data_IF_260691639461
#
_entry.id   IF_260691639461
#
_cell.length_a   1.000
_cell.length_b   1.000
_cell.length_c   1.000
_cell.angle_alpha   90.00
_cell.angle_beta   90.00
_cell.angle_gamma   90.00
#
_symmetry.space_group_name_H-M   'P 1'
#
loop_
_entity.id
_entity.type
_entity.pdbx_description
1 polymer ?
#
# COMPACT_ATOMS: atom_id res chain seq x y z
N UNK A 1 3.94 -31.42 -15.78
CA UNK A 1 3.82 -31.53 -14.70
C UNK A 1 3.78 -30.04 -13.57
N UNK A 2 2.52 -29.82 -13.24
CA UNK A 2 2.29 -29.44 -12.09
C UNK A 2 2.26 -27.54 -12.07
N UNK A 3 1.33 -26.64 -12.69
CA UNK A 3 1.27 -25.34 -12.31
C UNK A 3 0.21 -25.24 -10.95
N UNK A 4 0.37 -26.12 -10.24
CA UNK A 4 -0.26 -25.48 -8.61
C UNK A 4 -0.46 -24.28 -9.04
N UNK A 5 -1.71 -23.74 -9.21
CA UNK A 5 -2.00 -22.81 -8.59
C UNK A 5 -2.52 -22.11 -7.44
N UNK A 6 -1.59 -22.88 -6.54
CA UNK A 6 -1.59 -21.97 -5.04
C UNK A 6 -1.59 -20.89 -4.87
N UNK A 7 -2.44 -20.25 -3.77
CA UNK A 7 -2.70 -19.10 -4.02
C UNK A 7 -1.31 -19.00 -3.14
N UNK A 8 -0.67 -17.88 -3.26
CA UNK A 8 0.45 -17.42 -2.73
C UNK A 8 0.07 -17.20 -0.82
N UNK A 9 1.03 -17.36 0.25
CA UNK A 9 0.58 -17.62 1.38
C UNK A 9 1.06 -15.99 2.14
N UNK A 10 0.36 -15.57 2.38
CA UNK A 10 0.68 -13.88 3.54
C UNK A 10 0.07 -14.63 4.77
N UNK A 11 1.41 -13.57 5.60
CA UNK A 11 0.58 -12.98 6.91
C UNK A 11 0.63 -11.76 7.00
N UNK A 12 -0.11 -10.98 8.22
CA UNK A 12 0.17 -9.94 8.58
C UNK A 12 0.57 -9.64 9.26
N UNK A 13 1.15 -8.68 9.45
CA UNK A 13 2.17 -8.22 10.52
C UNK A 13 1.91 -6.39 11.12
N UNK A 14 1.86 -6.73 12.07
CA UNK A 14 1.05 -5.39 12.86
C UNK A 14 2.13 -4.90 14.25
N UNK A 15 3.27 -3.93 13.89
CA UNK A 15 4.15 -3.83 15.12
C UNK A 15 3.41 -3.75 16.67
N UNK A 16 3.86 -4.34 17.73
CA UNK A 16 3.33 -4.38 18.91
C UNK A 16 3.39 -2.54 19.63
N UNK A 17 3.68 -1.74 18.96
CA UNK A 17 3.54 -0.48 19.97
C UNK A 17 2.47 0.36 19.00
N UNK A 18 1.83 -0.40 17.54
CA UNK A 18 0.63 0.43 17.11
C UNK A 18 -0.79 -0.25 18.11
N UNK A 19 -1.27 1.42 18.27
CA UNK A 19 -2.72 1.09 19.51
C UNK A 19 -3.66 2.34 18.75
N UNK A 20 -4.69 2.07 18.63
CA UNK A 20 -5.27 0.71 18.50
C UNK A 20 -5.18 0.05 17.40
N UNK A 21 -5.20 -1.29 17.42
CA UNK A 21 -4.30 -2.56 16.82
C UNK A 21 -6.15 -2.39 15.19
N UNK A 22 -7.16 -2.36 15.90
CA UNK A 22 -8.40 -3.07 15.20
C UNK A 22 -8.51 -2.22 13.47
N UNK A 23 -8.14 -1.01 13.54
CA UNK A 23 -8.28 -0.13 11.68
C UNK A 23 -7.09 -1.10 11.30
N UNK A 24 -6.29 -0.99 11.60
CA UNK A 24 -4.94 -1.48 10.75
C UNK A 24 -5.13 -3.13 10.21
N UNK A 25 -5.46 -3.80 11.48
CA UNK A 25 -5.91 -5.45 11.01
C UNK A 25 -7.49 -5.23 10.05
N UNK A 26 -8.48 -4.59 10.23
CA UNK A 26 -9.58 -4.79 9.19
C UNK A 26 -8.97 -4.33 7.82
N UNK A 27 -8.23 -3.37 7.38
CA UNK A 27 -7.66 -3.25 6.43
C UNK A 27 -6.52 -4.08 5.61
N UNK A 28 -6.12 -4.72 6.45
CA UNK A 28 -4.63 -5.78 6.03
C UNK A 28 -5.94 -7.22 5.52
N UNK A 29 -7.20 -7.26 6.54
CA UNK A 29 -7.88 -8.44 6.20
C UNK A 29 -8.50 -8.46 4.83
N UNK A 30 -9.36 -7.12 4.49
CA UNK A 30 -9.59 -6.83 3.43
C UNK A 30 -8.65 -6.81 2.06
N UNK A 31 -7.37 -6.51 2.26
CA UNK A 31 -6.70 -6.38 1.33
C UNK A 31 -6.46 -8.08 1.25
N UNK A 32 -6.31 -8.98 2.03
CA UNK A 32 -5.56 -10.10 1.40
C UNK A 32 -6.75 -10.86 1.01
N UNK A 33 -7.98 -10.73 1.42
CA UNK A 33 -9.27 -10.91 0.79
C UNK A 33 -9.40 -10.78 -0.51
N UNK A 34 -8.53 -9.35 -0.84
CA UNK A 34 -8.86 -8.81 -2.48
C UNK A 34 -7.76 -9.18 -3.46
N UNK A 35 -6.77 -10.14 -2.66
CA UNK A 35 -5.35 -10.32 -3.22
C UNK A 35 -5.71 -11.89 -3.61
N UNK A 36 -6.69 -12.55 -3.01
CA UNK A 36 -6.75 -13.67 -2.89
C UNK A 36 -5.89 -14.61 -2.40
N UNK A 37 -5.32 -14.12 -1.44
CA UNK A 37 -3.82 -14.78 -0.34
C UNK A 37 -4.56 -16.00 0.39
N UNK A 38 -3.73 -17.00 0.63
CA UNK A 38 -4.09 -17.72 1.91
C UNK A 38 -3.30 -17.12 2.86
N UNK A 39 -3.78 -16.72 4.00
CA UNK A 39 -3.77 -16.05 5.71
C UNK A 39 -3.40 -17.32 6.54
N UNK A 40 -1.87 -17.33 6.71
CA UNK A 40 -0.92 -18.06 7.63
C UNK A 40 -1.57 -17.44 8.90
N UNK A 41 -1.58 -16.30 8.66
CA UNK A 41 -1.72 -15.68 10.62
C UNK A 41 -1.70 -14.27 10.72
N UNK A 42 -1.95 -13.65 11.81
CA UNK A 42 -1.97 -12.62 12.22
C UNK A 42 -0.47 -12.12 13.36
N UNK A 43 0.57 -11.70 13.18
CA UNK A 43 1.67 -11.57 14.05
C UNK A 43 1.89 -10.00 14.31
N UNK A 44 1.52 -10.16 16.07
CA UNK A 44 1.30 -8.59 16.31
C UNK A 44 3.04 -8.64 17.86
N UNK A 45 3.04 -9.57 17.68
CA UNK A 45 4.56 -9.73 19.23
C UNK A 45 5.57 -10.12 18.62
N UNK A 46 5.90 -10.62 17.56
CA UNK A 46 7.34 -10.64 16.87
C UNK A 46 7.74 -9.10 16.08
N UNK A 47 9.28 -9.44 16.43
CA UNK A 47 10.15 -8.19 15.60
C UNK A 47 9.99 -8.33 14.12
N UNK A 48 10.13 -7.23 13.53
CA UNK A 48 10.28 -7.48 11.65
C UNK A 48 11.29 -8.71 11.75
N UNK A 49 12.59 -8.85 12.05
CA UNK A 49 13.38 -9.67 11.72
C UNK A 49 12.78 -11.20 11.53
N UNK A 50 12.23 -11.73 12.38
CA UNK A 50 11.40 -12.82 12.44
C UNK A 50 10.58 -12.69 11.75
N UNK A 51 9.78 -12.19 11.14
CA UNK A 51 8.91 -12.06 9.97
C UNK A 51 9.84 -12.22 8.69
N UNK A 52 10.53 -11.38 8.78
CA UNK A 52 11.81 -11.29 7.83
C UNK A 52 12.09 -13.10 7.58
N UNK A 53 12.64 -13.91 8.53
CA UNK A 53 12.51 -14.99 8.69
C UNK A 53 12.27 -15.99 8.20
N UNK A 54 10.52 -16.09 8.01
CA UNK A 54 9.12 -16.28 8.11
C UNK A 54 9.57 -16.19 6.08
N UNK A 55 9.71 -14.92 5.44
CA UNK A 55 9.56 -15.00 3.74
C UNK A 55 10.91 -15.67 3.82
N UNK A 56 12.37 -15.65 4.11
CA UNK A 56 13.24 -16.10 3.75
C UNK A 56 13.32 -17.76 3.62
N UNK A 57 12.68 -18.43 4.59
CA UNK A 57 12.73 -19.83 4.94
C UNK A 57 11.35 -20.43 3.68
N UNK A 58 10.56 -19.43 2.60
CA UNK A 58 9.12 -19.64 2.16
C UNK A 58 8.09 -19.71 2.34
N UNK A 59 7.97 -19.59 3.77
CA UNK A 59 6.63 -20.04 5.04
C UNK A 59 5.20 -19.08 4.58
N UNK A 60 6.32 -17.49 3.96
CA UNK A 60 5.49 -16.60 4.45
C UNK A 60 5.60 -15.97 2.76
N UNK A 61 5.19 -16.22 1.36
CA UNK A 61 5.09 -15.48 0.08
C UNK A 61 5.24 -13.59 0.55
N UNK A 62 4.20 -13.00 1.41
CA UNK A 62 3.98 -11.97 1.12
C UNK A 62 3.50 -11.75 2.38
N UNK A 63 3.89 -10.43 2.98
CA UNK A 63 3.89 -9.35 4.34
C UNK A 63 2.98 -8.65 3.85
N UNK A 64 1.63 -8.73 4.59
CA UNK A 64 0.73 -7.46 4.84
C UNK A 64 0.55 -6.87 5.70
N UNK A 65 1.06 -5.27 5.47
CA UNK A 65 1.42 -4.01 6.49
C UNK A 65 0.52 -3.22 6.31
N UNK A 66 -0.65 -2.22 7.21
CA UNK A 66 -1.49 -1.52 6.82
C UNK A 66 -1.00 -0.21 6.60
N UNK A 67 0.42 0.34 6.76
CA UNK A 67 0.95 1.66 6.47
C UNK A 67 2.80 0.96 6.33
N UNK A 68 3.42 1.73 5.25
CA UNK A 68 4.94 1.46 4.70
C UNK A 68 5.58 2.59 6.35
N UNK A 69 5.04 3.16 7.40
CA UNK A 69 5.44 3.37 8.38
C UNK A 69 5.58 2.48 9.53
N UNK A 70 4.60 1.29 9.56
CA UNK A 70 5.13 0.22 10.38
C UNK A 70 6.01 -0.50 10.40
N UNK A 71 6.71 -0.20 8.83
CA UNK A 71 8.13 0.18 8.11
C UNK A 71 9.73 -0.11 9.36
N UNK A 72 10.39 -0.83 9.52
CA UNK A 72 11.80 -0.31 9.46
C UNK A 72 12.10 0.11 8.67
N UNK A 73 12.67 1.30 8.49
CA UNK A 73 13.36 2.29 7.36
C UNK A 73 14.53 1.40 6.37
N UNK A 74 15.10 0.66 7.17
CA UNK A 74 16.32 -0.25 6.11
C UNK A 74 16.03 -1.69 6.08
N UNK A 75 14.45 -1.48 4.94
CA UNK A 75 14.05 -2.48 4.24
C UNK A 75 14.74 -3.15 2.93
N UNK A 76 15.13 -4.36 2.81
CA UNK A 76 14.82 -5.33 1.32
C UNK A 76 14.58 -6.26 1.91
N UNK A 77 13.57 -7.06 1.24
CA UNK A 77 12.99 -7.05 -0.17
C UNK A 77 11.53 -7.04 -0.04
N UNK A 78 11.07 -6.52 -2.00
CA UNK A 78 9.84 -6.43 -2.12
C UNK A 78 8.67 -6.26 -1.25
N UNK A 79 8.63 -5.00 -0.98
CA UNK A 79 6.90 -4.80 -0.45
C UNK A 79 6.18 -3.85 -1.98
N UNK A 80 4.70 -4.86 -1.88
CA UNK A 80 3.73 -4.46 -2.64
C UNK A 80 2.89 -3.32 -2.03
N UNK A 81 2.87 -1.86 -2.23
CA UNK A 81 2.18 -1.24 -1.82
C UNK A 81 1.00 -0.84 -2.21
N UNK A 82 -0.35 -1.21 -1.65
CA UNK A 82 -1.77 -1.97 -1.66
C UNK A 82 -2.49 -0.33 -2.32
N UNK A 83 -1.47 0.53 -1.57
CA UNK A 83 -2.67 2.25 -1.49
C UNK A 83 -1.71 3.17 -2.36
N UNK A 84 -1.54 3.10 -3.33
CA UNK A 84 -1.94 4.42 -4.45
C UNK A 84 -3.48 4.56 -4.55
N UNK A 85 -4.04 4.99 -3.74
CA UNK A 85 -5.19 5.89 -4.21
C UNK A 85 -4.94 6.94 -5.19
N UNK A 86 -5.87 6.82 -6.05
CA UNK A 86 -5.67 8.16 -7.43
C UNK A 86 -6.02 9.06 -6.64
N UNK A 87 -4.70 10.00 -6.55
CA UNK A 87 -4.91 11.54 -6.15
C UNK A 87 -3.97 12.18 -6.94
N UNK A 88 -3.66 12.04 -8.32
CA UNK A 88 -2.22 13.32 -8.37
C UNK A 88 -2.50 14.61 -7.59
N UNK A 89 -1.19 14.93 -7.11
CA UNK A 89 -1.48 16.67 -6.43
C UNK A 89 -2.48 17.61 -8.01
N UNK A 90 -3.30 17.86 -7.35
CA UNK A 90 -3.53 18.98 -7.97
C UNK A 90 -2.83 20.18 -7.23
N UNK A 91 -1.61 20.08 -8.00
CA UNK A 91 -0.81 21.26 -8.18
C UNK A 91 -0.86 21.64 -9.38
N UNK A 92 -1.45 21.61 -10.26
CA UNK A 92 -0.70 22.33 -11.90
C UNK A 92 -2.34 22.84 -12.45
N UNK A 93 -2.60 24.18 -11.94
CA UNK A 93 -3.77 25.35 -12.81
C UNK A 93 -2.92 25.57 -14.30
N UNK A 94 -3.81 24.94 -14.83
CA UNK A 94 -3.66 25.31 -15.86
C UNK A 94 -4.22 27.00 -16.09
N UNK A 95 -3.08 27.92 -16.00
CA UNK A 95 -3.78 29.11 -16.84
C UNK A 95 -4.83 29.48 -17.45
N UNK A 96 -6.02 29.55 -16.69
CA UNK A 96 -6.78 30.21 -18.06
C UNK A 96 -6.46 30.81 -19.03
N UNK A 97 -6.99 30.96 -19.92
CA UNK A 97 -7.18 32.02 -21.08
C UNK A 97 -6.76 33.14 -20.87
N UNK A 98 -6.14 34.12 -20.75
CA UNK A 98 -6.11 35.42 -20.48
C UNK A 98 -6.79 35.79 -21.55
N UNK A 99 -8.25 36.74 -21.98
CA UNK A 99 -8.89 36.82 -22.76
C UNK A 99 -7.62 38.63 -23.80
N UNK A 100 -7.59 38.14 -25.06
CA UNK A 100 -6.93 39.62 -25.67
C UNK A 100 -7.93 40.50 -25.33
N UNK A 101 -6.96 41.63 -24.61
CA UNK A 101 -7.45 42.73 -24.97
C UNK A 101 -6.91 43.51 -26.15
N UNK A 102 -8.26 43.94 -27.15
CA UNK A 102 -8.18 45.02 -28.24
C UNK A 102 -9.07 45.14 -29.01
N UNK A 103 -9.82 45.28 -29.49
CA UNK A 103 -9.97 47.39 -29.18
C UNK A 103 -11.42 47.76 -29.49
N UNK A 104 -11.97 48.75 -29.44
CA UNK A 104 -13.01 49.26 -29.57
C UNK A 104 -12.56 50.27 -30.97
N UNK A 105 -14.07 50.13 -31.88
CA UNK A 105 -13.73 50.71 -32.73
C UNK A 105 -15.02 51.99 -32.71
N UNK A 106 -14.51 52.96 -32.74
CA UNK A 106 -15.83 54.23 -32.53
C UNK A 106 -15.93 54.21 -33.89
N UNK A 107 -17.57 54.67 -33.57
CA UNK A 107 -18.34 55.41 -34.11
C UNK A 107 -18.45 55.19 -36.09
N UNK A 108 -18.76 55.28 -36.81
CA UNK A 108 -19.99 55.85 -37.64
C UNK A 108 -21.33 55.57 -37.83
#
# INVERSE_FOLDING_TARGET
MVSSLSRPVAAIWIPSHVDPIEPHLMACLDHAKRCRYGLLGIITTAPWDEVRQLMIDGKVDVVVVAEREHLPPDRTPRIEVAARGAHPPAGSLPRGPVPPRRRRPRQG
#
